data_IF_403577154279
#
_entry.id   IF_403577154279
#
_cell.length_a   1.000
_cell.length_b   1.000
_cell.length_c   1.000
_cell.angle_alpha   90.00
_cell.angle_beta   90.00
_cell.angle_gamma   90.00
#
_symmetry.space_group_name_H-M   'P 1'
#
loop_
_entity.id
_entity.type
_entity.pdbx_description
1 polymer ?
#
# COMPACT_ATOMS: atom_id res chain seq x y z
N UNK A 1 5.85 1.50 -31.97
CA UNK A 1 4.32 2.31 -32.42
C UNK A 1 3.19 1.04 -32.11
N UNK A 2 3.22 0.00 -30.87
CA UNK A 2 2.09 -0.52 -30.72
C UNK A 2 1.60 -0.67 -29.43
N UNK A 3 1.75 0.60 -28.77
CA UNK A 3 1.60 0.43 -27.09
C UNK A 3 0.73 1.59 -26.70
N UNK A 4 0.02 2.32 -27.65
CA UNK A 4 -1.07 3.13 -27.35
C UNK A 4 -2.20 2.74 -27.63
N UNK A 5 -2.85 1.85 -28.11
CA UNK A 5 -3.83 0.91 -28.17
C UNK A 5 -5.26 0.40 -26.82
N UNK A 6 -3.62 0.02 -26.31
CA UNK A 6 -4.48 -0.65 -24.58
C UNK A 6 -4.94 -0.16 -23.38
N UNK A 7 -5.27 0.90 -23.17
CA UNK A 7 -5.27 2.04 -22.39
C UNK A 7 -6.95 3.04 -23.15
N UNK A 8 -7.25 3.13 -24.40
CA UNK A 8 -8.18 3.32 -24.97
C UNK A 8 -9.26 2.45 -24.77
N UNK A 9 -9.38 1.23 -24.99
CA UNK A 9 -10.43 0.27 -24.65
C UNK A 9 -11.05 0.29 -23.61
N UNK A 10 -10.27 0.02 -22.49
CA UNK A 10 -10.83 -0.64 -21.61
C UNK A 10 -11.91 1.04 -20.92
N UNK A 11 -11.61 2.01 -21.00
CA UNK A 11 -12.22 3.35 -20.76
C UNK A 11 -13.25 3.71 -21.59
N UNK A 12 -13.57 3.43 -22.46
CA UNK A 12 -14.86 3.12 -23.52
C UNK A 12 -15.86 2.50 -23.15
N UNK A 13 -15.80 1.65 -22.68
CA UNK A 13 -16.61 0.11 -22.24
C UNK A 13 -17.31 0.47 -20.65
N UNK A 14 -16.65 1.43 -19.89
CA UNK A 14 -17.02 1.79 -18.53
C UNK A 14 -18.40 3.09 -18.27
N UNK A 15 -18.59 3.33 -19.51
CA UNK A 15 -19.71 4.89 -19.79
C UNK A 15 -21.04 4.47 -20.17
N UNK A 16 -20.93 3.30 -20.34
CA UNK A 16 -22.42 2.34 -21.07
C UNK A 16 -22.81 1.42 -20.29
N UNK A 17 -23.31 1.64 -19.10
CA UNK A 17 -23.71 0.73 -18.01
C UNK A 17 -24.73 1.24 -17.05
N UNK A 18 -25.11 1.92 -17.02
CA UNK A 18 -26.16 3.16 -16.13
C UNK A 18 -27.90 3.35 -17.46
N UNK A 19 -27.76 2.78 -18.25
CA UNK A 19 -28.90 3.30 -18.99
C UNK A 19 -29.53 2.06 -19.12
N UNK A 20 -30.60 2.24 -18.66
CA UNK A 20 -32.03 1.79 -18.47
C UNK A 20 -32.44 0.06 -19.71
N UNK A 21 -32.65 -1.14 -18.75
CA UNK A 21 -32.71 -2.37 -19.29
C UNK A 21 -34.15 -2.34 -20.40
N UNK A 22 -35.03 -1.15 -20.50
CA UNK A 22 -35.89 -1.70 -21.21
C UNK A 22 -35.72 -1.31 -22.46
N UNK A 23 -34.59 -0.31 -22.84
CA UNK A 23 -34.36 0.04 -24.69
C UNK A 23 -33.82 -1.50 -25.33
N UNK A 24 -33.77 -2.85 -24.50
CA UNK A 24 -33.47 -3.54 -25.52
C UNK A 24 -34.34 -4.66 -26.28
N UNK A 25 -35.61 -4.13 -25.48
CA UNK A 25 -36.87 -5.23 -26.14
C UNK A 25 -37.16 -4.59 -27.33
N UNK A 26 -36.33 -3.26 -28.11
CA UNK A 26 -37.02 -2.98 -29.93
C UNK A 26 -36.52 -3.82 -30.71
N UNK A 27 -35.67 -4.66 -30.81
CA UNK A 27 -34.74 -5.19 -31.52
C UNK A 27 -34.66 -6.63 -32.04
N UNK A 28 -35.85 -7.07 -32.62
CA UNK A 28 -36.11 -8.40 -32.84
C UNK A 28 -34.88 -9.54 -33.01
N UNK A 29 -34.09 -8.42 -33.58
CA UNK A 29 -32.83 -9.43 -34.39
C UNK A 29 -31.67 -9.69 -33.30
N UNK A 30 -31.36 -8.80 -32.59
CA UNK A 30 -30.39 -8.54 -31.36
C UNK A 30 -30.64 -9.33 -29.80
N UNK A 31 -32.34 -9.71 -29.59
CA UNK A 31 -32.92 -10.52 -28.98
C UNK A 31 -32.41 -12.39 -29.51
N UNK A 32 -32.76 -12.75 -30.69
CA UNK A 32 -31.99 -14.09 -31.13
C UNK A 32 -30.31 -14.27 -30.93
N UNK A 33 -29.66 -12.97 -31.09
CA UNK A 33 -28.39 -13.27 -31.05
C UNK A 33 -28.09 -13.07 -29.12
N UNK A 34 -28.50 -12.55 -28.77
CA UNK A 34 -28.70 -12.43 -27.34
C UNK A 34 -28.65 -14.34 -26.61
N UNK A 35 -30.11 -14.82 -27.38
CA UNK A 35 -30.74 -16.05 -26.87
C UNK A 35 -29.12 -17.13 -27.47
N UNK A 36 -28.71 -17.11 -29.02
CA UNK A 36 -27.65 -17.69 -28.81
C UNK A 36 -26.51 -17.70 -28.35
N UNK A 37 -26.11 -16.42 -27.82
CA UNK A 37 -25.08 -16.31 -26.17
C UNK A 37 -25.11 -17.00 -25.52
N UNK A 38 -26.59 -16.24 -24.89
CA UNK A 38 -26.40 -17.43 -23.78
C UNK A 38 -26.86 -18.83 -23.80
N UNK A 39 -27.21 -19.36 -24.87
CA UNK A 39 -27.50 -20.55 -24.96
C UNK A 39 -25.87 -21.13 -25.11
N UNK A 40 -24.87 -20.09 -25.42
CA UNK A 40 -23.53 -21.17 -25.77
C UNK A 40 -23.11 -20.45 -24.68
N UNK A 41 -23.14 -20.21 -23.43
CA UNK A 41 -22.38 -20.11 -22.48
C UNK A 41 -22.88 -20.68 -21.71
N UNK A 42 -23.82 -21.32 -21.64
CA UNK A 42 -24.83 -22.32 -21.01
C UNK A 42 -24.05 -23.94 -21.26
N UNK A 43 -23.51 -23.96 -22.54
CA UNK A 43 -22.85 -25.20 -22.61
C UNK A 43 -21.90 -25.70 -22.48
N UNK A 44 -20.81 -23.68 -22.27
CA UNK A 44 -19.24 -23.98 -21.49
C UNK A 44 -19.69 -24.99 -20.37
N UNK A 45 -20.39 -24.56 -19.79
CA UNK A 45 -20.45 -24.66 -18.23
C UNK A 45 -20.82 -26.33 -17.65
N UNK A 46 -21.00 -27.31 -18.56
CA UNK A 46 -21.36 -28.28 -18.44
C UNK A 46 -20.22 -29.46 -18.54
N UNK A 47 -19.26 -29.20 -18.91
CA UNK A 47 -17.77 -30.20 -19.09
C UNK A 47 -17.33 -29.77 -17.54
N UNK A 48 -17.51 -29.15 -16.37
CA UNK A 48 -16.65 -29.41 -15.26
C UNK A 48 -16.66 -30.99 -14.72
N UNK A 49 -15.98 -31.82 -15.84
CA UNK A 49 -15.21 -33.04 -15.27
C UNK A 49 -14.86 -32.99 -13.58
N UNK A 50 -16.23 -33.48 -12.85
CA UNK A 50 -15.72 -32.91 -11.21
C UNK A 50 -14.75 -33.93 -11.08
N UNK A 51 -13.60 -33.29 -10.08
CA UNK A 51 -11.85 -33.47 -10.23
C UNK A 51 -12.70 -34.50 -9.42
N UNK A 52 -12.01 -35.95 -9.77
CA UNK A 52 -12.18 -36.94 -8.85
C UNK A 52 -10.96 -36.56 -7.68
N UNK A 53 -12.06 -36.83 -6.23
CA UNK A 53 -11.42 -36.70 -5.13
C UNK A 53 -9.95 -36.40 -4.58
N UNK A 54 -9.01 -37.51 -5.80
CA UNK A 54 -7.51 -37.31 -5.35
C UNK A 54 -6.31 -36.29 -6.24
N UNK A 55 -7.67 -35.72 -7.13
CA UNK A 55 -7.00 -34.22 -7.59
C UNK A 55 -7.46 -33.18 -6.54
N UNK A 56 -8.25 -32.77 -5.75
CA UNK A 56 -8.24 -31.83 -4.64
C UNK A 56 -7.61 -31.88 -3.82
N UNK A 57 -7.50 -33.30 -3.03
CA UNK A 57 -6.22 -33.81 -2.18
C UNK A 57 -4.91 -33.35 -2.61
N UNK A 58 -4.46 -33.76 -3.93
CA UNK A 58 -3.32 -33.14 -4.83
C UNK A 58 -3.31 -32.05 -4.97
N UNK A 59 -4.21 -30.95 -4.93
CA UNK A 59 -4.11 -29.84 -4.53
C UNK A 59 -3.90 -28.89 -3.72
N UNK A 60 -4.69 -29.63 -2.68
CA UNK A 60 -4.22 -28.62 -1.19
C UNK A 60 -3.10 -29.36 -0.57
N UNK A 61 -2.58 -30.51 -0.96
CA UNK A 61 -1.60 -31.16 -0.64
C UNK A 61 -0.21 -29.94 -1.54
N UNK A 62 -0.39 -30.27 -2.41
CA UNK A 62 0.65 -29.07 -3.01
C UNK A 62 0.12 -27.75 -2.38
N UNK A 63 -0.65 -26.81 -2.35
CA UNK A 63 -0.79 -25.75 -1.70
C UNK A 63 -0.53 -25.54 -0.46
N UNK A 64 -0.59 -26.63 0.67
CA UNK A 64 -0.25 -26.83 2.04
C UNK A 64 1.75 -26.58 2.01
N UNK A 65 2.09 -27.53 1.19
CA UNK A 65 3.70 -27.33 1.05
C UNK A 65 4.37 -26.62 0.65
N UNK A 66 3.05 -25.18 -0.18
CA UNK A 66 4.02 -23.81 -0.84
C UNK A 66 3.74 -22.91 0.48
N UNK A 67 2.56 -23.19 1.05
CA UNK A 67 2.13 -21.93 2.14
C UNK A 67 3.68 -22.24 3.32
N UNK A 68 3.78 -23.38 3.86
CA UNK A 68 5.02 -23.78 5.51
C UNK A 68 5.92 -23.66 4.56
N UNK A 69 5.67 -24.53 3.40
CA UNK A 69 7.34 -24.26 2.66
C UNK A 69 7.97 -23.20 2.65
N UNK A 70 7.16 -22.04 2.02
CA UNK A 70 7.99 -20.69 1.66
C UNK A 70 8.25 -20.24 2.81
N UNK A 71 7.27 -19.83 4.00
CA UNK A 71 8.17 -19.72 5.13
C UNK A 71 9.12 -20.51 5.99
N UNK A 72 8.94 -21.95 5.60
CA UNK A 72 10.08 -22.27 6.12
C UNK A 72 11.64 -22.56 5.52
N UNK A 73 11.53 -22.25 4.14
CA UNK A 73 12.77 -21.84 3.34
C UNK A 73 13.63 -20.40 3.90
N UNK A 74 12.41 -19.72 3.81
CA UNK A 74 12.88 -18.33 4.34
C UNK A 74 13.50 -18.46 5.51
N UNK A 75 13.16 -19.38 6.58
CA UNK A 75 13.76 -19.51 7.83
C UNK A 75 14.72 -20.05 7.55
N UNK A 76 15.28 -21.21 7.20
CA UNK A 76 15.92 -22.09 6.74
C UNK A 76 17.39 -20.97 5.67
N UNK A 77 17.17 -20.11 5.16
CA UNK A 77 17.93 -19.48 4.77
C UNK A 77 18.33 -18.40 5.56
N UNK A 78 17.65 -17.48 5.92
CA UNK A 78 17.70 -16.44 6.58
C UNK A 78 18.72 -16.48 7.66
N UNK A 79 20.43 -16.02 7.61
CA UNK A 79 20.52 -16.75 8.94
C UNK A 79 20.59 -15.87 10.58
N UNK A 80 20.56 -16.59 11.39
CA UNK A 80 20.17 -15.82 12.99
C UNK A 80 21.03 -14.43 13.05
N UNK A 81 20.40 -14.17 13.68
CA UNK A 81 20.85 -12.44 14.68
C UNK A 81 21.84 -12.62 14.75
N UNK A 82 22.69 -13.38 15.70
CA UNK A 82 23.66 -13.79 16.45
C UNK A 82 24.67 -14.33 15.50
N UNK A 83 24.18 -14.74 14.78
CA UNK A 83 25.59 -14.80 13.41
C UNK A 83 25.81 -13.65 12.38
N UNK A 84 24.85 -13.26 12.13
CA UNK A 84 24.96 -11.72 11.96
C UNK A 84 26.28 -10.73 12.91
N UNK A 85 25.66 -11.29 14.15
CA UNK A 85 26.50 -10.42 15.28
C UNK A 85 27.76 -10.67 15.26
N UNK A 86 27.96 -11.68 15.13
CA UNK A 86 29.53 -12.29 14.92
C UNK A 86 30.39 -11.46 13.43
N UNK A 87 29.28 -11.80 12.38
CA UNK A 87 30.18 -11.16 11.45
C UNK A 87 30.32 -9.57 11.14
N UNK A 88 29.56 -8.98 12.42
CA UNK A 88 29.60 -7.05 11.94
C UNK A 88 31.23 -6.90 12.53
N UNK A 89 31.70 -5.87 12.15
CA UNK A 89 32.66 -5.07 12.78
C UNK A 89 32.44 -4.53 14.54
N UNK A 90 33.02 -3.82 14.76
CA UNK A 90 33.03 -3.74 16.71
C UNK A 90 32.00 -2.81 16.84
N UNK A 91 31.60 -1.78 15.67
CA UNK A 91 31.10 -0.40 15.79
C UNK A 91 29.57 -0.56 15.39
N UNK A 92 29.51 -1.76 14.55
CA UNK A 92 28.34 -1.74 14.06
C UNK A 92 27.39 -2.95 15.25
N UNK A 93 27.90 -3.74 15.71
CA UNK A 93 27.93 -4.23 17.17
C UNK A 93 27.12 -3.06 17.86
N UNK A 94 27.49 -1.95 18.45
CA UNK A 94 27.43 -1.17 19.03
C UNK A 94 26.51 -0.41 18.63
N UNK A 95 26.06 -0.33 17.36
CA UNK A 95 25.38 0.66 16.64
C UNK A 95 24.22 -0.16 16.81
N UNK A 96 23.86 -1.85 16.77
CA UNK A 96 22.97 -2.68 16.71
C UNK A 96 22.34 -2.77 18.25
N UNK A 97 23.23 -2.67 19.01
CA UNK A 97 22.81 -2.95 20.23
C UNK A 97 21.79 -1.74 20.98
N UNK A 98 22.36 -0.01 20.37
CA UNK A 98 21.97 0.70 20.80
C UNK A 98 20.78 1.10 20.03
N UNK A 99 20.04 0.10 18.59
CA UNK A 99 18.95 0.56 18.18
C UNK A 99 18.32 -0.54 18.20
N UNK A 100 18.28 -1.52 19.17
CA UNK A 100 16.95 -2.25 19.50
C UNK A 100 15.94 -1.84 20.11
N UNK A 101 16.66 -1.03 21.22
CA UNK A 101 15.26 -0.68 22.28
C UNK A 101 14.54 0.76 20.94
N UNK A 102 15.43 1.05 20.12
CA UNK A 102 14.31 2.43 18.86
C UNK A 102 13.39 1.62 18.14
N UNK A 103 13.77 0.34 17.66
CA UNK A 103 13.35 -0.34 16.77
C UNK A 103 11.98 -0.93 17.22
N UNK A 104 12.03 -1.44 18.40
CA UNK A 104 11.14 -1.65 19.38
C UNK A 104 9.80 -0.63 19.34
N UNK A 105 10.24 0.42 20.23
CA UNK A 105 9.36 1.73 20.38
C UNK A 105 8.69 2.16 18.95
N UNK A 106 9.60 2.06 17.48
CA UNK A 106 8.93 2.70 16.32
C UNK A 106 8.35 1.60 16.17
N UNK A 107 8.31 0.34 16.04
CA UNK A 107 7.10 -0.73 15.53
C UNK A 107 6.22 -0.57 16.50
N UNK A 108 6.06 -0.64 17.76
CA UNK A 108 4.73 -0.59 18.69
C UNK A 108 4.25 0.84 18.96
N UNK A 109 4.94 2.08 18.11
CA UNK A 109 4.20 3.48 17.49
C UNK A 109 3.50 3.21 16.09
N UNK A 110 3.90 2.28 15.51
CA UNK A 110 3.95 2.36 13.88
C UNK A 110 2.17 1.22 14.14
N UNK A 111 2.30 -0.02 14.79
CA UNK A 111 1.03 -0.65 15.57
C UNK A 111 0.10 0.40 15.91
N UNK A 112 0.45 1.14 16.81
CA UNK A 112 -0.37 2.15 17.48
C UNK A 112 -0.94 3.23 16.44
N UNK A 113 -0.32 3.56 15.54
CA UNK A 113 -0.97 4.25 14.15
C UNK A 113 -1.96 3.44 13.67
N UNK A 114 -1.29 1.94 13.36
CA UNK A 114 -2.74 1.15 12.44
C UNK A 114 -3.57 1.07 13.32
N UNK A 115 -3.81 0.86 14.35
CA UNK A 115 -4.76 0.27 15.30
C UNK A 115 -5.36 1.54 15.64
N UNK A 116 -4.96 2.61 15.26
CA UNK A 116 -5.98 4.33 15.37
C UNK A 116 -6.49 4.54 13.73
N UNK A 117 -6.25 4.76 12.86
CA UNK A 117 -6.68 4.49 11.48
C UNK A 117 -7.14 3.52 10.92
N UNK A 118 -6.98 1.75 12.01
CA UNK A 118 -8.25 0.95 11.80
C UNK A 118 -9.82 1.75 11.70
N UNK A 119 -9.39 2.31 13.06
CA UNK A 119 -10.90 3.38 13.76
C UNK A 119 -11.51 3.79 13.17
N UNK A 120 -10.83 4.47 11.75
CA UNK A 120 -11.53 5.65 10.92
C UNK A 120 -12.26 4.65 9.95
N UNK A 121 -12.91 5.57 9.68
CA UNK A 121 -14.42 4.82 8.40
C UNK A 121 -13.23 5.16 7.57
N UNK A 122 -12.48 6.20 7.26
CA UNK A 122 -11.51 6.00 6.16
C UNK A 122 -10.41 5.02 5.93
N UNK A 123 -10.33 5.19 4.64
CA UNK A 123 -8.76 4.33 4.12
C UNK A 123 -7.56 4.80 4.61
N UNK A 124 -6.96 3.68 5.13
CA UNK A 124 -5.71 3.60 5.89
C UNK A 124 -5.04 4.84 4.51
N UNK A 125 -4.65 4.70 3.50
CA UNK A 125 -3.61 5.56 2.80
C UNK A 125 -3.96 7.01 2.66
N UNK A 126 -5.60 7.23 2.95
CA UNK A 126 -5.92 8.68 3.09
C UNK A 126 -5.76 8.85 4.56
N UNK A 127 -5.37 8.37 5.84
CA UNK A 127 -5.67 8.45 6.66
C UNK A 127 -3.88 9.03 7.10
N UNK A 128 -2.93 7.84 6.33
CA UNK A 128 -1.45 8.22 6.00
C UNK A 128 -1.17 9.30 5.56
N UNK A 129 -2.02 9.76 4.44
CA UNK A 129 -1.71 10.82 3.71
C UNK A 129 -1.90 12.20 4.73
N UNK A 130 -2.92 12.03 5.67
CA UNK A 130 -3.61 13.23 6.58
C UNK A 130 -2.52 13.41 7.55
N UNK A 131 -1.74 11.85 8.32
CA UNK A 131 -0.91 11.96 9.10
C UNK A 131 0.34 12.87 8.97
N UNK A 132 0.88 12.38 7.42
CA UNK A 132 2.07 13.20 6.70
C UNK A 132 2.00 14.46 6.68
N UNK A 133 1.06 15.24 6.23
CA UNK A 133 0.17 16.37 6.08
C UNK A 133 0.41 17.34 7.17
N UNK A 134 0.08 17.18 8.19
CA UNK A 134 -0.13 17.33 9.60
C UNK A 134 1.59 17.18 10.63
N UNK A 135 2.03 16.32 9.65
CA UNK A 135 3.69 16.17 10.26
C UNK A 135 4.58 17.11 9.59
N UNK A 136 4.38 17.07 7.98
CA UNK A 136 5.13 18.70 7.28
C UNK A 136 4.50 19.67 7.60
N UNK A 137 3.38 20.03 8.03
CA UNK A 137 3.07 21.51 8.39
C UNK A 137 3.38 21.81 9.49
N UNK A 138 3.25 20.50 10.94
CA UNK A 138 4.31 20.72 11.97
C UNK A 138 5.78 21.71 11.58
N UNK A 139 6.41 20.38 11.31
CA UNK A 139 7.56 20.99 10.90
C UNK A 139 7.36 21.89 9.85
N UNK A 140 7.21 22.78 8.74
CA UNK A 140 7.40 23.84 8.17
C UNK A 140 7.32 25.10 9.78
N UNK A 141 5.88 24.98 10.09
CA UNK A 141 5.50 25.78 11.60
C UNK A 141 7.00 26.01 12.53
N UNK A 142 7.37 24.96 12.84
CA UNK A 142 8.80 25.20 13.93
C UNK A 142 9.89 26.08 12.37
N UNK A 143 10.05 25.58 11.31
CA UNK A 143 11.04 26.57 10.31
C UNK A 143 10.42 27.92 10.37
N UNK A 144 9.11 28.36 10.94
CA UNK A 144 9.00 29.43 10.49
C UNK A 144 8.80 30.48 11.52
N UNK A 145 9.03 29.81 12.83
CA UNK A 145 8.96 30.42 14.10
C UNK A 145 10.86 30.57 14.55
N UNK A 146 11.28 29.62 13.97
CA UNK A 146 13.03 29.89 14.35
C UNK A 146 13.64 31.01 13.08
N UNK A 147 13.09 31.06 12.24
CA UNK A 147 13.44 32.39 11.14
C UNK A 147 12.76 33.51 11.67
N UNK A 148 11.68 33.59 12.27
CA UNK A 148 11.26 34.63 13.16
C UNK A 148 11.39 35.06 14.15
N UNK A 149 12.46 33.90 15.07
CA UNK A 149 12.85 34.19 16.57
C UNK A 149 14.58 34.74 15.83
N UNK A 150 14.72 34.47 14.62
CA UNK A 150 16.57 35.02 14.16
C UNK A 150 16.29 36.10 13.74
N UNK A 151 15.14 36.70 12.81
CA UNK A 151 14.89 38.09 12.73
C UNK A 151 14.83 39.07 13.64
N UNK A 152 14.03 38.92 14.84
CA UNK A 152 14.13 39.21 16.22
C UNK A 152 15.39 39.59 17.02
N UNK A 153 16.52 38.62 16.84
CA UNK A 153 17.15 38.65 17.43
C UNK A 153 17.94 39.52 16.81
N UNK A 154 18.52 39.47 15.48
CA UNK A 154 18.79 40.22 14.48
C UNK A 154 18.34 42.11 14.82
N UNK A 155 17.08 42.04 14.61
CA UNK A 155 17.00 43.18 14.76
C UNK A 155 17.18 43.82 16.29
N UNK A 156 17.10 43.19 17.34
CA UNK A 156 17.67 43.59 18.75
C UNK A 156 18.97 44.26 18.59
N UNK A 157 20.30 43.31 17.97
CA UNK A 157 21.38 43.40 17.56
C UNK A 157 21.81 45.02 16.74
N UNK A 158 20.89 44.92 15.67
CA UNK A 158 21.01 46.31 14.95
C UNK A 158 20.86 47.79 16.16
N UNK A 159 19.41 47.48 17.02
CA UNK A 159 19.30 48.70 17.67
C UNK A 159 20.18 48.77 18.69
N UNK A 160 20.97 48.26 19.29
CA UNK A 160 22.16 48.36 20.26
C UNK A 160 23.19 48.67 19.55
N UNK A 161 23.39 48.63 18.11
CA UNK A 161 24.30 48.89 17.40
C UNK A 161 23.88 50.49 16.64
N UNK A 162 23.04 50.57 16.86
CA UNK A 162 22.31 52.13 16.63
C UNK A 162 22.72 52.76 17.65
N UNK A 163 22.20 52.60 18.55
CA UNK A 163 22.23 53.27 19.82
C UNK A 163 23.99 53.79 20.74
N UNK A 164 24.93 52.57 20.47
CA UNK A 164 25.85 53.03 20.53
C UNK A 164 26.92 53.90 19.68
N UNK A 165 26.59 54.16 18.15
CA UNK A 165 26.98 54.86 17.34
C UNK A 165 26.52 56.01 17.31
N UNK A 166 25.81 56.83 18.58
CA UNK A 166 24.97 57.66 18.62
C UNK A 166 26.08 58.83 19.80
#
# INVERSE_FOLDING_TARGET
MALVWIVDFTTLAAQDSTNNPDTLIQRPQLQRELTRYLQRDSEHHQEVIMPSMSTYIKAISGGAILVIGGPALVWYVTPTEEEIFKRYSPELQKKALAGREQRQKDFDAFVGQLKEASRSDKPIWAAQKEMDAKRSEAEQQLRREERDAYAAESRRRQAEIRESAK
#
